data_IF_056587749059
#
_entry.id   IF_056587749059
#
_cell.length_a   1.000
_cell.length_b   1.000
_cell.length_c   1.000
_cell.angle_alpha   90.00
_cell.angle_beta   90.00
_cell.angle_gamma   90.00
#
_symmetry.space_group_name_H-M   'P 1'
#
loop_
_entity.id
_entity.type
_entity.pdbx_description
1 polymer ?
#
# COMPACT_ATOMS: atom_id res chain seq x y z
N UNK A 1 -0.53 10.16 -1.02
CA UNK A 1 0.91 10.10 -2.04
C UNK A 1 -0.05 9.52 -2.94
N UNK A 2 1.11 9.32 -4.19
CA UNK A 2 0.56 8.96 -5.40
C UNK A 2 1.53 7.80 -5.70
N UNK A 3 0.66 6.49 -5.29
CA UNK A 3 1.05 5.12 -5.47
C UNK A 3 1.62 4.72 -7.04
N UNK A 4 0.99 5.73 -8.18
CA UNK A 4 1.19 4.89 -9.21
C UNK A 4 2.55 5.57 -9.96
N UNK A 5 3.16 6.11 -8.66
CA UNK A 5 5.11 6.24 -9.08
C UNK A 5 5.58 5.70 -8.37
N UNK A 6 5.45 4.61 -7.87
CA UNK A 6 5.79 3.41 -7.24
C UNK A 6 6.38 2.51 -8.09
N UNK A 7 7.46 1.93 -7.76
CA UNK A 7 8.42 0.44 -8.42
C UNK A 7 8.12 -0.57 -7.22
N UNK A 8 7.80 -1.80 -8.09
CA UNK A 8 7.76 -2.84 -7.29
C UNK A 8 8.61 -3.40 -6.69
N UNK A 9 8.64 -3.15 -5.15
CA UNK A 9 9.46 -3.57 -3.66
C UNK A 9 9.53 -2.81 -3.30
N UNK A 10 9.19 -1.19 -3.60
CA UNK A 10 9.02 -0.03 -2.79
C UNK A 10 8.54 -0.31 -1.32
N UNK A 11 8.97 0.21 -0.49
CA UNK A 11 8.55 0.15 1.11
C UNK A 11 7.86 1.13 1.61
N UNK A 12 7.14 1.46 1.89
CA UNK A 12 5.49 2.55 1.92
C UNK A 12 5.12 2.51 3.30
N UNK A 13 4.62 3.67 3.80
CA UNK A 13 4.49 3.72 4.96
C UNK A 13 2.73 4.20 5.12
N UNK A 14 1.73 3.30 6.43
CA UNK A 14 0.67 3.07 6.30
C UNK A 14 0.60 4.66 6.98
N UNK A 15 -0.81 5.06 7.08
CA UNK A 15 -0.94 6.23 8.11
C UNK A 15 -1.14 5.75 9.66
N UNK A 16 -1.44 4.67 10.34
CA UNK A 16 -1.24 4.48 11.68
C UNK A 16 0.23 3.40 11.71
N UNK A 17 1.06 3.88 10.97
CA UNK A 17 2.57 3.37 11.36
C UNK A 17 3.23 2.24 10.60
N UNK A 18 2.25 1.49 10.14
CA UNK A 18 2.71 0.65 9.85
C UNK A 18 3.50 0.18 8.34
N UNK A 19 4.53 -0.88 8.26
CA UNK A 19 5.04 -0.86 6.75
C UNK A 19 4.34 -1.16 5.85
N UNK A 20 3.99 -1.08 4.62
CA UNK A 20 3.58 -2.01 3.66
C UNK A 20 4.79 -1.98 2.56
N UNK A 21 4.10 -2.85 1.06
CA UNK A 21 5.17 -3.10 0.66
C UNK A 21 4.19 -2.56 -1.06
N UNK A 22 4.54 -2.17 -1.93
CA UNK A 22 3.90 -1.92 -3.24
C UNK A 22 4.31 -3.30 -4.24
N UNK A 23 3.03 -4.14 -4.77
CA UNK A 23 3.56 -5.06 -5.37
C UNK A 23 3.48 -5.11 -6.79
N UNK A 24 2.56 -4.12 -7.19
CA UNK A 24 2.28 -3.80 -8.75
C UNK A 24 0.69 -3.14 -8.89
N UNK A 25 0.39 -2.97 -10.03
CA UNK A 25 -1.06 -2.98 -10.83
C UNK A 25 -1.77 -3.88 -10.89
N UNK A 26 -2.97 -4.03 -10.05
CA UNK A 26 -3.89 -4.96 -10.17
C UNK A 26 -4.87 -4.98 -11.47
N UNK A 27 -4.78 -6.71 -12.20
CA UNK A 27 -6.28 -6.14 -13.19
C UNK A 27 -7.28 -6.12 -12.76
N UNK A 28 -7.96 -4.71 -12.89
CA UNK A 28 -9.46 -4.01 -12.45
C UNK A 28 -10.23 -3.26 -13.58
N UNK A 29 -11.21 -2.96 -13.80
CA UNK A 29 -11.37 -2.05 -14.29
C UNK A 29 -11.53 -0.56 -13.62
N UNK A 30 -10.56 -0.40 -12.60
CA UNK A 30 -10.79 0.74 -11.57
C UNK A 30 -9.23 1.00 -11.51
N UNK A 31 -8.70 0.70 -12.00
CA UNK A 31 -7.07 1.08 -11.76
C UNK A 31 -6.38 0.65 -10.40
N UNK A 32 -6.73 -0.41 -9.70
CA UNK A 32 -6.36 -0.36 -8.58
C UNK A 32 -4.80 -1.06 -8.34
N UNK A 33 -4.11 -0.81 -7.25
CA UNK A 33 -2.89 -1.08 -7.02
C UNK A 33 -2.44 -2.05 -6.06
N UNK A 34 -1.59 -3.47 -5.98
CA UNK A 34 -1.95 -3.84 -5.09
C UNK A 34 -0.53 -3.79 -3.95
N UNK A 35 -1.23 -3.92 -2.70
CA UNK A 35 -0.01 -3.69 -1.80
C UNK A 35 0.04 -4.78 -0.76
N UNK A 36 1.40 -5.33 0.06
CA UNK A 36 0.87 -5.93 0.96
C UNK A 36 1.58 -5.34 2.59
N UNK A 37 0.81 -5.09 3.42
CA UNK A 37 0.95 -4.93 4.72
C UNK A 37 1.16 -5.24 5.61
N UNK A 38 2.16 -5.54 6.52
CA UNK A 38 2.48 -5.91 7.57
C UNK A 38 2.58 -5.52 9.25
N UNK A 39 1.70 -6.19 9.61
CA UNK A 39 0.81 -5.39 10.59
C UNK A 39 2.04 -5.59 12.13
N UNK A 40 2.89 -6.84 11.54
CA UNK A 40 3.69 -7.75 12.78
C UNK A 40 5.07 -8.28 11.76
N UNK A 41 6.25 -8.73 12.37
CA UNK A 41 7.25 -8.85 11.99
C UNK A 41 7.28 -9.86 11.00
N UNK A 42 6.23 -10.65 11.29
CA UNK A 42 6.36 -12.45 10.29
C UNK A 42 5.13 -12.56 9.55
N UNK A 43 3.93 -11.24 9.90
CA UNK A 43 2.76 -11.45 9.15
C UNK A 43 2.29 -10.51 8.40
N UNK A 44 1.60 -10.79 6.99
CA UNK A 44 1.52 -9.56 6.23
C UNK A 44 0.13 -9.93 5.71
N UNK A 45 -0.56 -9.04 4.81
CA UNK A 45 -1.96 -9.70 4.05
C UNK A 45 -1.92 -8.31 2.92
N UNK A 46 -2.58 -8.95 1.51
CA UNK A 46 -2.94 -8.15 0.47
C UNK A 46 -3.94 -7.59 0.44
N UNK A 47 -3.76 -6.80 0.09
CA UNK A 47 -5.35 -5.59 -0.28
C UNK A 47 -4.85 -4.23 -0.96
N UNK A 48 -5.71 -3.77 -1.91
CA UNK A 48 -5.70 -3.28 -2.92
C UNK A 48 -5.99 -1.54 -2.62
N UNK A 49 -5.45 -0.40 -3.00
CA UNK A 49 -5.45 0.53 -3.08
C UNK A 49 -5.81 1.44 -4.26
N UNK A 50 -6.38 2.71 -4.48
CA UNK A 50 -6.79 3.79 -5.73
C UNK A 50 -5.28 4.22 -5.74
N UNK A 51 -4.71 5.39 -6.90
CA UNK A 51 -3.89 5.75 -6.98
C UNK A 51 -3.33 6.64 -6.14
N UNK A 52 -4.27 7.28 -5.15
CA UNK A 52 -3.82 8.06 -3.91
C UNK A 52 -3.19 7.43 -2.46
N UNK A 53 -3.12 5.95 -2.62
CA UNK A 53 -2.74 4.95 -1.28
C UNK A 53 -4.31 5.08 -0.42
N UNK A 54 -5.32 4.91 -1.20
CA UNK A 54 -6.74 4.59 -0.02
C UNK A 54 -7.33 3.67 -0.41
N UNK A 55 -7.18 2.46 0.52
CA UNK A 55 -7.60 1.42 1.06
C UNK A 55 -9.26 1.96 1.64
N UNK A 56 -10.18 1.58 0.17
CA UNK A 56 -11.61 1.42 0.59
C UNK A 56 -12.12 0.53 1.55
N UNK A 57 -12.81 1.24 2.56
CA UNK A 57 -13.50 0.90 3.80
C UNK A 57 -12.51 0.66 4.95
N UNK A 58 -11.19 0.70 4.87
CA UNK A 58 -9.65 0.55 6.10
C UNK A 58 -8.81 1.98 5.87
N UNK A 59 -9.32 3.34 7.07
CA UNK A 59 -8.51 4.17 6.68
C UNK A 59 -7.12 4.28 7.80
N UNK A 60 -6.94 3.51 8.33
CA UNK A 60 -5.63 3.08 8.48
C UNK A 60 -4.97 2.55 7.71
N UNK A 61 -5.18 1.98 6.90
CA UNK A 61 -4.38 1.14 6.03
C UNK A 61 -3.97 2.55 4.79
N UNK A 62 -4.09 3.39 4.64
CA UNK A 62 -4.04 4.59 3.69
C UNK A 62 -2.47 4.74 3.17
N UNK A 63 -2.09 4.76 2.55
CA UNK A 63 -0.33 4.95 2.20
C UNK A 63 -0.40 6.62 1.92
N UNK A 64 0.53 6.87 3.05
CA UNK A 64 1.03 8.56 3.70
C UNK A 64 2.52 8.84 2.82
N UNK A 65 3.00 8.08 2.75
CA UNK A 65 4.26 8.18 1.98
C UNK A 65 5.12 6.34 1.74
N UNK A 66 6.95 7.28 1.79
CA UNK A 66 7.67 6.10 1.62
C UNK A 66 8.30 5.40 3.06
N UNK A 67 8.14 4.49 3.65
CA UNK A 67 8.82 3.79 4.49
C UNK A 67 10.45 4.57 4.84
N UNK A 68 10.51 5.05 6.35
CA UNK A 68 12.10 5.39 6.49
C UNK A 68 12.27 4.28 7.60
N UNK A 69 13.81 3.74 7.15
CA UNK A 69 14.76 2.81 8.45
C UNK A 69 15.64 3.73 9.58
#
# INVERSE_FOLDING_TARGET
MRIDKCNGGDKLKTKDGRMAVYLGIAYSKEQLFTIAIFPGNNNYYITECNCHGIVDGFPSDEIIGYWED
#
